data_IF_099884085725
#
_entry.id   IF_099884085725
#
_cell.length_a   1.000
_cell.length_b   1.000
_cell.length_c   1.000
_cell.angle_alpha   90.00
_cell.angle_beta   90.00
_cell.angle_gamma   90.00
#
_symmetry.space_group_name_H-M   'P 1'
#
loop_
_entity.id
_entity.type
_entity.pdbx_description
1 polymer ?
#
# COMPACT_ATOMS: atom_id res chain seq x y z
N UNK A 1 -20.25 -17.20 -20.27
CA UNK A 1 -19.30 -17.10 -19.63
C UNK A 1 -19.94 -16.29 -18.46
N UNK A 2 -19.96 -17.21 -17.21
CA UNK A 2 -20.92 -16.53 -15.90
C UNK A 2 -19.35 -15.19 -15.67
N UNK A 3 -20.31 -14.04 -15.96
CA UNK A 3 -19.30 -12.68 -15.07
C UNK A 3 -19.36 -12.90 -14.05
N UNK A 4 -18.03 -13.13 -13.88
CA UNK A 4 -17.61 -13.20 -11.94
C UNK A 4 -17.43 -11.88 -12.10
N UNK A 5 -17.79 -11.04 -10.96
CA UNK A 5 -17.54 -10.08 -10.12
C UNK A 5 -16.37 -9.41 -10.36
N UNK A 6 -15.39 -8.21 -10.52
CA UNK A 6 -13.78 -7.82 -10.32
C UNK A 6 -13.88 -7.68 -8.81
N UNK A 7 -13.35 -8.46 -8.07
CA UNK A 7 -12.81 -7.88 -6.41
C UNK A 7 -11.74 -7.09 -6.60
N UNK A 8 -12.01 -6.23 -5.31
CA UNK A 8 -10.94 -5.09 -4.99
C UNK A 8 -10.64 -5.94 -4.19
N UNK A 9 -8.98 -5.89 -4.70
CA UNK A 9 -7.64 -6.61 -3.14
C UNK A 9 -7.04 -5.30 -3.01
N UNK A 10 -7.31 -5.10 -1.52
CA UNK A 10 -6.81 -4.26 -1.06
C UNK A 10 -5.65 -4.15 0.09
N UNK A 11 -4.78 -3.61 -0.72
CA UNK A 11 -3.41 -3.52 0.32
C UNK A 11 -3.30 -2.61 1.33
N UNK A 12 -2.91 -2.79 2.44
CA UNK A 12 -2.95 -1.90 3.40
C UNK A 12 -1.36 -0.53 3.30
N UNK A 13 -1.49 0.47 3.75
CA UNK A 13 -0.10 0.88 3.55
C UNK A 13 0.96 0.43 5.00
N UNK A 14 1.76 1.13 5.36
CA UNK A 14 2.92 1.00 6.31
C UNK A 14 2.31 1.35 7.57
N UNK A 15 2.84 -0.03 8.16
CA UNK A 15 2.67 0.13 9.80
C UNK A 15 1.20 -0.27 10.10
N UNK A 16 0.57 -0.24 9.02
CA UNK A 16 -1.16 -0.90 9.43
C UNK A 16 -1.03 -2.26 8.78
N UNK A 17 -2.41 -2.85 9.47
CA UNK A 17 -2.97 -4.44 8.70
C UNK A 17 -4.34 -4.16 7.90
N UNK A 18 -4.58 -5.22 7.24
CA UNK A 18 -5.92 -5.18 6.76
C UNK A 18 -7.35 -4.76 7.04
N UNK A 19 -7.03 -4.91 8.99
CA UNK A 19 -8.09 -4.07 9.34
C UNK A 19 -8.62 -2.40 9.34
N UNK A 20 -7.58 -1.55 8.42
CA UNK A 20 -7.38 -0.14 8.02
C UNK A 20 -8.66 -0.20 7.17
N UNK A 21 -9.02 -1.20 6.42
CA UNK A 21 -10.08 -1.23 5.34
C UNK A 21 -11.99 -1.58 5.65
N UNK A 22 -11.76 -1.85 7.42
CA UNK A 22 -12.71 -2.44 8.29
C UNK A 22 -14.24 -1.28 7.50
N UNK A 23 -13.72 0.10 7.79
CA UNK A 23 -14.75 1.07 7.64
C UNK A 23 -14.98 1.32 6.52
N UNK A 24 -14.30 0.86 5.06
CA UNK A 24 -14.25 0.96 3.85
C UNK A 24 -15.35 0.00 3.61
N UNK A 25 -14.83 -1.14 3.73
CA UNK A 25 -15.60 -2.15 3.02
C UNK A 25 -16.73 -2.54 3.03
N UNK A 26 -17.68 -2.27 4.21
CA UNK A 26 -19.12 -2.05 4.52
C UNK A 26 -19.52 -0.84 3.04
N UNK A 27 -19.19 -0.31 3.11
CA UNK A 27 -19.63 0.84 2.11
C UNK A 27 -19.09 0.45 0.40
N UNK A 28 -18.58 -0.67 0.12
CA UNK A 28 -18.03 -1.09 -1.71
C UNK A 28 -19.47 -2.03 -1.68
N UNK A 29 -20.04 -1.69 -3.16
CA UNK A 29 -20.24 -2.29 -3.80
C UNK A 29 -20.02 -3.54 -4.56
N UNK A 30 -18.70 -3.01 -4.80
CA UNK A 30 -17.81 -4.55 -5.30
C UNK A 30 -17.30 -5.54 -3.94
N UNK A 31 -17.13 -6.69 -4.64
CA UNK A 31 -16.96 -7.36 -3.49
C UNK A 31 -15.30 -7.15 -3.08
N UNK A 32 -14.64 -7.40 -1.95
CA UNK A 32 -13.28 -7.74 -1.67
C UNK A 32 -12.71 -8.01 -0.28
N UNK A 33 -11.14 -8.41 -1.36
CA UNK A 33 -10.44 -8.63 -0.04
C UNK A 33 -8.91 -8.30 0.26
N UNK A 34 -9.39 -8.32 2.00
CA UNK A 34 -8.04 -7.01 2.44
C UNK A 34 -7.41 -7.85 3.19
N UNK A 35 -6.20 -7.74 2.94
CA UNK A 35 -4.96 -8.61 2.85
C UNK A 35 -3.88 -8.41 3.68
N UNK A 36 -3.11 -9.15 4.55
CA UNK A 36 -1.98 -8.55 5.56
C UNK A 36 -0.58 -8.77 4.71
N UNK A 37 0.39 -8.03 5.05
CA UNK A 37 1.49 -8.21 4.47
C UNK A 37 2.43 -8.73 5.79
N UNK A 38 3.13 -9.67 5.14
CA UNK A 38 4.45 -9.89 6.24
C UNK A 38 4.62 -9.47 6.92
N UNK A 39 4.92 -10.35 8.46
CA UNK A 39 5.35 -8.71 9.78
C UNK A 39 4.03 -8.29 10.44
N UNK A 40 2.74 -8.53 9.66
CA UNK A 40 1.62 -8.33 10.09
C UNK A 40 0.54 -9.60 11.21
N UNK A 41 -0.21 -9.22 11.74
CA UNK A 41 -0.56 -9.90 12.97
C UNK A 41 -1.14 -11.23 12.64
N UNK A 42 -2.02 -11.47 11.23
CA UNK A 42 -2.08 -12.60 10.73
C UNK A 42 -0.69 -13.38 9.84
N UNK A 43 0.24 -12.65 9.65
CA UNK A 43 1.41 -13.20 8.59
C UNK A 43 2.97 -13.02 9.24
N UNK A 44 2.99 -13.10 10.82
CA UNK A 44 3.96 -13.39 11.45
C UNK A 44 5.16 -13.33 10.45
N UNK A 45 6.31 -12.70 10.57
CA UNK A 45 7.42 -13.27 9.48
C UNK A 45 8.38 -12.13 10.65
N UNK A 46 9.98 -12.30 10.53
CA UNK A 46 11.35 -11.69 11.05
C UNK A 46 11.24 -10.55 10.02
N UNK A 47 10.92 -9.29 10.80
CA UNK A 47 11.09 -7.97 10.37
C UNK A 47 12.30 -7.94 9.67
N UNK A 48 13.21 -8.45 10.08
CA UNK A 48 15.23 -7.74 9.61
C UNK A 48 15.10 -8.38 8.39
N UNK A 49 14.14 -10.00 8.17
CA UNK A 49 14.80 -10.28 6.91
C UNK A 49 13.47 -10.05 5.69
N UNK A 50 12.10 -9.46 5.82
CA UNK A 50 11.48 -9.33 5.29
C UNK A 50 11.62 -8.11 3.98
N UNK A 51 11.23 -8.47 2.60
CA UNK A 51 11.94 -7.64 1.46
C UNK A 51 10.55 -7.57 1.13
N UNK A 52 10.54 -6.44 -0.12
CA UNK A 52 9.35 -6.36 -0.53
C UNK A 52 8.47 -7.34 -1.46
N UNK A 53 9.82 -8.47 -2.23
CA UNK A 53 9.58 -9.76 -3.02
C UNK A 53 8.25 -10.92 -1.96
N UNK A 54 8.88 -10.40 -0.93
CA UNK A 54 7.74 -11.12 0.46
C UNK A 54 6.49 -10.59 0.54
N UNK A 55 6.35 -9.30 -0.09
CA UNK A 55 5.31 -9.36 0.15
C UNK A 55 4.54 -8.85 -1.01
N UNK A 56 5.44 -9.19 -1.97
CA UNK A 56 4.73 -9.43 -3.28
C UNK A 56 4.05 -10.70 -3.58
N UNK A 57 5.05 -11.81 -3.17
CA UNK A 57 4.62 -13.11 -3.25
C UNK A 57 3.97 -13.33 -2.13
N UNK A 58 3.66 -12.89 -0.99
CA UNK A 58 2.34 -13.01 0.02
C UNK A 58 1.10 -12.30 -0.74
N UNK A 59 0.77 -11.28 -1.51
CA UNK A 59 -0.33 -10.82 -1.66
C UNK A 59 -0.62 -11.75 -2.97
N UNK A 60 -0.06 -12.56 -4.10
CA UNK A 60 -0.22 -12.73 -4.68
C UNK A 60 -0.66 -14.52 -4.51
N UNK A 61 0.00 -14.62 -3.39
CA UNK A 61 -0.62 -16.59 -2.61
C UNK A 61 -2.11 -16.28 -2.13
N UNK A 62 -2.53 -14.94 -1.34
CA UNK A 62 -3.86 -14.38 -0.86
C UNK A 62 -4.48 -15.10 -1.94
N UNK A 63 -4.02 -14.15 -3.22
CA UNK A 63 -4.69 -14.42 -4.27
C UNK A 63 -5.49 -15.27 -5.09
N UNK A 64 -4.57 -15.95 -5.10
CA UNK A 64 -4.42 -17.56 -5.35
C UNK A 64 -5.37 -18.42 -4.56
N UNK A 65 -4.70 -18.31 -3.30
CA UNK A 65 -5.94 -19.11 -2.12
C UNK A 65 -7.30 -19.05 -1.69
N UNK A 66 -7.60 -17.63 -2.35
CA UNK A 66 -8.98 -17.12 -2.54
C UNK A 66 -9.85 -17.38 -3.81
N UNK A 67 -8.81 -18.04 -4.79
CA UNK A 67 -9.17 -18.51 -5.90
C UNK A 67 -9.94 -17.68 -6.78
N UNK A 68 -9.50 -16.38 -6.85
CA UNK A 68 -9.67 -14.81 -7.48
C UNK A 68 -9.28 -14.99 -8.94
N UNK A 69 -10.42 -14.64 -9.96
CA UNK A 69 -9.85 -14.86 -11.52
C UNK A 69 -9.93 -13.34 -11.92
N UNK A 70 -11.12 -11.98 -11.44
CA UNK A 70 -10.96 -10.96 -12.14
C UNK A 70 -10.80 -10.17 -11.30
N UNK A 71 -9.66 -9.17 -10.93
CA UNK A 71 -9.34 -8.48 -9.58
C UNK A 71 -8.82 -6.95 -10.18
N UNK A 72 -9.05 -5.95 -8.95
CA UNK A 72 -8.37 -4.95 -9.49
C UNK A 72 -7.42 -4.51 -7.75
N UNK A 73 -6.24 -4.26 -8.21
CA UNK A 73 -5.83 -3.90 -6.89
C UNK A 73 -5.69 -2.60 -6.50
N UNK A 74 -5.95 -2.87 -5.42
CA UNK A 74 -5.71 -1.51 -4.79
C UNK A 74 -5.15 -1.53 -3.64
N UNK A 75 -4.26 -0.37 -3.60
CA UNK A 75 -3.04 -0.06 -2.44
C UNK A 75 -2.98 1.47 -1.93
N UNK A 76 -3.19 1.74 -0.64
CA UNK A 76 -2.80 2.61 -0.22
C UNK A 76 -1.02 2.90 0.74
N UNK A 77 -1.22 4.16 0.17
CA UNK A 77 0.74 4.25 0.70
C UNK A 77 1.96 3.56 0.48
N UNK A 78 2.35 3.05 1.37
CA UNK A 78 3.61 1.91 0.64
C UNK A 78 2.73 0.18 -0.22
N UNK A 79 0.91 0.61 0.17
CA UNK A 79 1.09 -0.45 -0.88
C UNK A 79 0.97 -0.24 -2.24
N UNK A 80 1.43 1.30 -2.62
CA UNK A 80 1.51 1.62 -3.45
C UNK A 80 2.98 1.12 -4.69
N UNK A 81 4.00 0.44 -3.27
CA UNK A 81 4.81 0.25 -4.19
C UNK A 81 4.95 -1.55 -4.15
N UNK A 82 4.02 -1.80 -4.08
CA UNK A 82 3.32 -3.33 -3.86
C UNK A 82 3.01 -3.81 -4.93
N UNK A 83 1.84 -3.18 -5.14
CA UNK A 83 0.74 -3.79 -5.69
C UNK A 83 1.25 -4.02 -7.40
N UNK A 84 2.32 -2.74 -7.81
CA UNK A 84 3.18 -3.24 -9.18
C UNK A 84 3.40 -4.69 -9.62
N UNK A 85 4.31 -5.03 -8.45
CA UNK A 85 5.09 -6.38 -8.48
C UNK A 85 3.71 -7.42 -8.36
N UNK A 86 2.96 -7.37 -7.30
CA UNK A 86 2.05 -8.03 -8.05
C UNK A 86 1.01 -8.36 -9.28
N UNK A 87 0.79 -6.87 -9.95
CA UNK A 87 0.71 -7.04 -11.52
C UNK A 87 1.60 -7.40 -12.26
N UNK A 88 3.03 -7.73 -11.98
CA UNK A 88 3.79 -8.16 -12.98
C UNK A 88 3.56 -9.85 -12.84
N UNK A 89 3.83 -9.91 -11.62
CA UNK A 89 3.93 -11.69 -11.19
C UNK A 89 2.45 -12.54 -11.67
N UNK A 90 1.04 -11.28 -11.60
CA UNK A 90 0.10 -12.06 -12.16
C UNK A 90 -0.02 -11.95 -13.68
N UNK A 91 0.76 -11.26 -14.16
CA UNK A 91 0.88 -10.97 -15.81
C UNK A 91 1.13 -12.49 -16.11
N UNK A 92 1.94 -13.34 -15.48
CA UNK A 92 2.65 -14.63 -16.18
C UNK A 92 1.77 -15.73 -15.66
N UNK A 93 0.53 -15.48 -15.05
CA UNK A 93 -0.56 -16.57 -14.29
C UNK A 93 -1.72 -16.12 -15.68
N UNK A 94 -1.91 -17.01 -16.67
CA UNK A 94 -3.06 -16.82 -17.54
C UNK A 94 -4.76 -16.73 -17.16
N UNK A 95 -4.89 -17.57 -15.70
CA UNK A 95 -6.19 -17.41 -15.04
C UNK A 95 -6.77 -16.56 -14.53
N UNK A 96 -5.92 -15.28 -14.52
CA UNK A 96 -5.81 -13.96 -13.69
C UNK A 96 -5.47 -13.22 -14.74
N UNK A 97 -7.00 -12.30 -14.80
CA UNK A 97 -7.50 -10.96 -15.58
C UNK A 97 -7.56 -9.55 -14.19
N UNK A 98 -6.23 -9.01 -14.73
CA UNK A 98 -5.92 -7.53 -14.03
C UNK A 98 -6.87 -6.67 -14.46
N UNK A 99 -7.84 -6.43 -14.23
CA UNK A 99 -8.18 -4.60 -15.11
C UNK A 99 -7.70 -3.92 -14.45
N UNK A 100 -7.26 -3.17 -13.05
CA UNK A 100 -6.84 -2.43 -12.71
C UNK A 100 -5.95 -1.99 -11.82
N UNK A 101 -4.74 -1.05 -11.76
CA UNK A 101 -4.43 -0.82 -10.23
C UNK A 101 -4.86 0.42 -9.82
N UNK A 102 -4.97 0.89 -8.67
CA UNK A 102 -5.63 2.02 -7.81
C UNK A 102 -4.73 2.24 -7.07
N UNK A 103 -4.26 3.60 -6.89
CA UNK A 103 -3.45 4.25 -5.73
C UNK A 103 -3.97 5.36 -5.24
N UNK A 104 -3.80 4.88 -3.82
CA UNK A 104 -4.95 6.23 -2.98
C UNK A 104 -3.41 6.53 -1.83
N UNK A 105 -3.50 7.63 -2.26
CA UNK A 105 -2.37 8.41 -1.46
C UNK A 105 -1.19 7.80 -1.38
N UNK A 106 -0.58 7.57 -2.52
CA UNK A 106 0.64 6.35 -2.13
C UNK A 106 1.77 6.95 -2.43
N UNK A 107 2.69 6.04 -2.59
CA UNK A 107 3.99 5.89 -2.43
C UNK A 107 4.24 5.15 -3.73
N UNK A 108 5.10 5.53 -4.80
CA UNK A 108 5.30 5.00 -6.53
C UNK A 108 6.49 5.42 -6.73
N UNK A 109 7.41 4.84 -6.45
CA UNK A 109 9.46 4.89 -6.81
C UNK A 109 9.03 5.05 -8.22
N UNK A 110 10.06 5.54 -8.80
CA UNK A 110 10.51 5.49 -10.39
C UNK A 110 11.62 4.21 -10.00
N UNK A 111 11.89 3.87 -11.34
CA UNK A 111 12.99 2.74 -11.93
C UNK A 111 13.98 2.84 -10.86
N UNK A 112 14.33 1.98 -10.28
CA UNK A 112 15.86 1.63 -9.76
C UNK A 112 15.79 2.66 -8.04
N UNK A 113 14.93 3.34 -7.57
CA UNK A 113 14.72 4.43 -6.26
C UNK A 113 13.87 3.77 -5.55
N UNK A 114 14.10 3.58 -4.37
CA UNK A 114 13.82 3.20 -3.05
C UNK A 114 12.31 3.72 -2.17
N UNK A 115 11.63 3.22 -2.18
CA UNK A 115 10.63 3.84 -1.51
C UNK A 115 11.01 5.44 -0.26
N UNK A 116 12.00 4.66 0.59
CA UNK A 116 12.47 5.75 1.27
C UNK A 116 13.09 6.95 0.62
N UNK A 117 13.45 6.81 -0.36
CA UNK A 117 13.83 8.28 -1.54
C UNK A 117 12.85 9.44 -1.30
N UNK A 118 11.39 9.13 -1.35
CA UNK A 118 10.41 10.03 -1.24
C UNK A 118 9.85 10.52 0.05
N UNK A 119 10.50 10.20 1.15
CA UNK A 119 10.13 10.15 2.22
C UNK A 119 10.83 11.97 2.22
N UNK A 120 10.21 12.50 3.30
CA UNK A 120 10.78 14.00 4.02
C UNK A 120 12.43 13.36 4.58
N UNK A 121 13.27 14.03 4.32
CA UNK A 121 14.51 13.77 5.12
C UNK A 121 14.80 13.95 6.58
N UNK A 122 13.75 14.26 7.33
CA UNK A 122 13.37 13.53 8.48
C UNK A 122 13.39 12.43 8.91
N UNK A 123 11.99 11.98 8.14
CA UNK A 123 11.85 10.80 8.16
C UNK A 123 12.46 9.67 7.50
N UNK A 124 13.14 10.17 6.34
CA UNK A 124 14.41 8.74 6.26
C UNK A 124 15.37 8.56 7.14
N UNK A 125 15.69 9.78 7.71
CA UNK A 125 16.79 9.28 8.87
C UNK A 125 16.21 8.87 10.06
N UNK A 126 15.10 8.74 10.35
CA UNK A 126 14.26 8.13 11.59
C UNK A 126 14.13 6.47 10.48
N UNK A 127 13.90 6.35 9.20
CA UNK A 127 13.47 4.67 8.74
C UNK A 127 14.89 4.01 8.92
N UNK A 128 15.84 4.99 8.14
CA UNK A 128 17.49 4.10 8.83
C UNK A 128 17.54 4.09 9.90
N UNK A 129 17.38 4.21 10.82
CA UNK A 129 17.90 4.39 12.25
C UNK A 129 16.60 2.99 12.70
N UNK A 130 15.72 3.03 12.08
CA UNK A 130 14.31 2.23 12.79
C UNK A 130 14.92 0.85 12.30
N UNK A 131 15.86 0.75 10.94
CA UNK A 131 16.32 -0.33 10.35
C UNK A 131 17.04 -0.83 11.20
N UNK A 132 17.73 -0.02 11.42
CA UNK A 132 19.69 -0.28 12.23
C UNK A 132 19.02 -1.11 13.50
N UNK A 133 18.01 -0.32 14.30
CA UNK A 133 17.37 -0.74 15.52
C UNK A 133 16.60 -2.51 15.66
N UNK A 134 15.97 -2.33 14.41
CA UNK A 134 15.21 -3.88 14.00
C UNK A 134 16.83 -4.81 13.61
N UNK A 135 17.71 -4.87 13.22
CA UNK A 135 18.84 -5.26 12.47
C UNK A 135 19.38 -5.58 14.13
N UNK A 136 19.63 -5.06 14.91
CA UNK A 136 20.64 -5.06 16.19
C UNK A 136 19.59 -6.17 16.80
N UNK A 137 18.25 -6.54 16.44
CA UNK A 137 17.96 -7.25 17.34
C UNK A 137 16.97 -6.98 18.53
N UNK A 138 16.82 -5.72 18.38
CA UNK A 138 15.46 -4.72 18.91
C UNK A 138 14.25 -5.78 19.17
N UNK A 139 14.56 -6.83 18.86
CA UNK A 139 13.37 -7.74 18.34
C UNK A 139 12.45 -7.51 20.11
N UNK A 140 11.01 -6.84 20.07
CA UNK A 140 10.54 -6.82 21.28
C UNK A 140 10.31 -5.75 22.08
N UNK A 141 10.73 -4.74 21.06
CA UNK A 141 10.77 -3.76 22.20
C UNK A 141 9.02 -2.90 21.20
N UNK A 142 8.82 -2.73 22.73
CA UNK A 142 7.32 -2.37 22.64
C UNK A 142 7.58 -0.89 22.16
N UNK A 143 6.78 -0.09 21.68
CA UNK A 143 6.92 1.15 21.36
C UNK A 143 7.46 2.11 22.42
N UNK A 144 7.57 1.69 23.75
CA UNK A 144 8.21 2.29 24.46
C UNK A 144 9.94 2.51 24.25
N UNK A 145 10.40 1.58 23.96
CA UNK A 145 11.98 1.72 23.56
C UNK A 145 12.47 2.42 22.40
N UNK A 146 11.58 2.24 21.01
CA UNK A 146 11.93 3.36 20.23
C UNK A 146 11.43 4.32 20.43
N UNK A 147 10.70 4.99 21.33
CA UNK A 147 10.03 6.01 21.58
C UNK A 147 10.18 7.60 20.80
N UNK A 148 11.37 8.30 20.34
CA UNK A 148 11.70 9.25 20.33
C UNK A 148 11.46 9.31 18.45
N UNK A 149 11.77 8.01 18.37
CA UNK A 149 11.67 7.68 16.19
C UNK A 149 10.78 7.17 15.77
N UNK A 150 9.79 5.99 16.64
CA UNK A 150 8.43 5.61 16.21
C UNK A 150 7.62 6.52 16.61
N UNK A 151 7.76 7.56 17.42
CA UNK A 151 6.90 8.59 18.31
C UNK A 151 6.74 9.67 16.88
N UNK A 152 8.23 9.91 16.52
CA UNK A 152 8.16 10.94 15.19
C UNK A 152 7.52 10.58 13.95
N UNK A 153 7.98 9.22 13.71
CA UNK A 153 7.57 8.82 12.53
C UNK A 153 6.10 9.03 12.77
N UNK A 154 5.66 8.25 14.16
CA UNK A 154 3.93 8.08 13.96
C UNK A 154 3.47 9.18 13.95
N UNK A 155 4.01 10.37 14.51
CA UNK A 155 3.34 12.00 14.77
C UNK A 155 3.68 12.84 13.20
N UNK A 156 4.48 12.31 12.17
CA UNK A 156 4.32 13.09 10.81
C UNK A 156 3.82 12.45 10.53
N UNK A 157 3.43 11.00 10.28
CA UNK A 157 2.06 10.43 9.90
C UNK A 157 0.94 10.08 10.32
N UNK A 158 0.62 11.28 11.32
CA UNK A 158 -0.92 11.47 12.51
C UNK A 158 -1.55 9.95 12.93
N UNK A 159 -0.16 8.84 12.96
CA UNK A 159 -0.99 7.20 13.14
C UNK A 159 -0.49 7.53 14.71
N UNK A 160 -0.33 8.09 15.84
CA UNK A 160 -0.23 8.17 17.21
C UNK A 160 -1.57 7.79 17.58
N UNK A 161 -2.78 8.25 17.10
CA UNK A 161 -3.87 8.13 17.73
C UNK A 161 -4.43 7.17 17.56
N UNK A 162 -4.22 5.82 16.84
CA UNK A 162 -5.18 5.23 16.47
C UNK A 162 -4.44 3.45 17.28
N UNK A 163 -3.88 3.50 18.37
CA UNK A 163 -3.75 2.09 19.14
C UNK A 163 -2.81 0.95 18.64
N UNK A 164 -3.66 -0.32 18.85
CA UNK A 164 -3.10 -1.27 18.60
C UNK A 164 -3.77 -1.80 17.22
N UNK A 165 -4.04 -0.99 16.06
CA UNK A 165 -4.01 -1.31 14.87
C UNK A 165 -2.57 -1.48 14.31
N UNK A 166 -1.56 -0.84 14.38
CA UNK A 166 -0.27 -0.86 13.74
C UNK A 166 0.52 -1.76 14.57
N UNK A 167 1.30 -2.26 13.92
CA UNK A 167 2.52 -2.99 14.09
C UNK A 167 4.04 -2.19 13.56
N UNK A 168 5.01 -3.13 14.25
CA UNK A 168 6.31 -2.68 13.51
C UNK A 168 6.59 -2.39 12.09
N UNK A 169 7.23 -1.78 11.34
CA UNK A 169 7.37 -1.73 10.05
C UNK A 169 8.67 -2.64 9.32
N UNK A 170 8.68 -3.42 8.71
CA UNK A 170 9.69 -3.88 7.76
C UNK A 170 10.62 -3.27 7.24
N UNK A 171 12.03 -3.46 7.43
CA UNK A 171 12.66 -1.85 6.83
C UNK A 171 12.84 -2.30 5.57
N UNK A 172 13.14 -3.49 4.85
CA UNK A 172 13.22 -3.94 3.67
C UNK A 172 12.82 -3.87 2.50
N UNK A 173 10.85 -3.60 2.45
CA UNK A 173 10.12 -3.00 1.70
C UNK A 173 10.64 -1.85 1.32
N UNK A 174 10.81 -0.65 2.26
CA UNK A 174 11.24 0.88 2.14
C UNK A 174 12.52 0.81 1.67
N UNK A 175 13.22 0.03 2.26
CA UNK A 175 15.16 0.35 1.80
C UNK A 175 15.37 -0.56 0.80
N UNK A 176 14.72 -1.58 -0.02
CA UNK A 176 14.83 -2.34 -1.28
C UNK A 176 14.83 -1.19 -2.71
N UNK A 177 15.39 -1.29 -3.26
CA UNK A 177 14.71 -0.46 -4.75
C UNK A 177 13.85 -0.90 -5.53
N UNK A 178 13.06 -0.29 -6.32
CA UNK A 178 11.79 -0.90 -6.69
C UNK A 178 12.28 -0.72 -8.25
N UNK A 179 11.31 -1.43 -9.12
CA UNK A 179 11.59 -2.03 -10.13
C UNK A 179 9.99 -2.00 -10.63
N UNK A 180 9.89 -1.69 -11.91
CA UNK A 180 8.67 -1.58 -13.10
C UNK A 180 9.13 -2.64 -14.13
N UNK A 181 10.30 -3.36 -14.01
CA UNK A 181 10.32 -4.19 -14.92
C UNK A 181 9.19 -5.62 -15.09
N UNK A 182 8.81 -6.01 -16.04
CA UNK A 182 8.12 -6.52 -16.28
C UNK A 182 6.46 -6.76 -16.00
N UNK A 183 6.20 -5.17 -15.80
CA UNK A 183 5.15 -4.92 -15.31
C UNK A 183 3.77 -4.70 -16.86
N UNK A 184 2.73 -5.12 -16.58
CA UNK A 184 2.04 -5.23 -17.53
C UNK A 184 1.27 -3.38 -17.99
N UNK A 185 2.05 -2.91 -19.06
CA UNK A 185 1.97 -1.77 -19.48
C UNK A 185 0.62 -1.09 -19.94
N UNK A 186 -0.16 -2.24 -20.41
CA UNK A 186 -1.75 -1.90 -21.09
C UNK A 186 -3.09 -2.17 -19.71
N UNK A 187 -2.56 -2.37 -17.94
CA UNK A 187 -3.58 -2.13 -17.07
C UNK A 187 -3.36 -0.88 -16.60
N UNK A 188 -4.90 -0.28 -16.65
CA UNK A 188 -5.09 0.90 -16.58
C UNK A 188 -4.65 1.01 -15.36
N UNK A 189 -4.57 2.71 -14.83
CA UNK A 189 -3.40 3.33 -13.72
C UNK A 189 -4.29 4.10 -13.01
N UNK A 190 -5.19 4.72 -11.65
CA UNK A 190 -6.15 5.45 -11.39
C UNK A 190 -5.32 5.90 -10.07
N UNK A 191 -5.27 6.97 -9.60
CA UNK A 191 -4.74 7.80 -8.67
C UNK A 191 -5.39 8.58 -7.97
N UNK A 192 -6.04 7.92 -6.45
CA UNK A 192 -6.71 8.67 -5.87
C UNK A 192 -5.49 9.84 -5.02
N UNK A 193 -5.65 11.08 -4.98
CA UNK A 193 -4.93 11.94 -4.40
C UNK A 193 -6.34 12.83 -3.11
N UNK A 194 -5.15 12.41 -2.08
CA UNK A 194 -5.62 13.03 -0.93
C UNK A 194 -5.03 14.95 -1.19
N UNK A 195 -5.82 15.64 -0.70
CA UNK A 195 -5.77 17.27 -1.22
C UNK A 195 -5.22 17.96 0.19
N UNK A 196 -5.42 17.23 1.33
CA UNK A 196 -5.11 17.87 2.65
C UNK A 196 -4.03 16.73 3.14
N UNK A 197 -3.53 15.83 2.29
CA UNK A 197 -2.62 14.81 2.88
C UNK A 197 -1.17 15.49 3.31
N UNK A 198 -0.73 15.42 4.35
CA UNK A 198 0.73 15.90 4.51
C UNK A 198 2.29 14.89 4.51
N UNK A 199 1.77 14.09 4.17
CA UNK A 199 2.58 12.75 4.12
C UNK A 199 3.33 12.32 2.64
N UNK A 200 2.07 12.53 1.72
CA UNK A 200 1.89 12.39 0.55
C UNK A 200 1.24 13.33 -0.05
N UNK A 201 1.96 14.67 -0.02
CA UNK A 201 0.87 15.91 -0.27
C UNK A 201 0.94 16.11 -2.08
N UNK A 202 -0.34 17.19 -2.21
CA UNK A 202 -0.39 16.88 -3.74
C UNK A 202 0.60 17.35 -4.82
N UNK A 203 1.64 17.55 -4.79
CA UNK A 203 3.01 17.77 -5.05
C UNK A 203 3.85 16.62 -5.27
N UNK A 204 3.97 15.77 -4.22
CA UNK A 204 4.37 14.78 -4.01
C UNK A 204 3.35 13.56 -4.71
N UNK A 205 2.44 13.85 -4.94
CA UNK A 205 1.23 13.05 -5.69
C UNK A 205 1.10 13.25 -6.92
N UNK A 206 1.53 14.45 -7.64
CA UNK A 206 1.98 14.47 -8.86
C UNK A 206 3.33 14.24 -9.15
N UNK A 207 4.31 13.76 -8.68
CA UNK A 207 5.49 12.82 -8.94
C UNK A 207 5.32 11.31 -8.95
N UNK A 208 4.34 10.95 -8.08
CA UNK A 208 3.96 9.29 -8.37
C UNK A 208 3.31 9.15 -9.20
N UNK A 209 2.69 10.15 -9.72
CA UNK A 209 1.48 10.12 -10.76
C UNK A 209 2.59 9.54 -12.13
N UNK A 210 3.38 10.92 -12.23
CA UNK A 210 4.88 10.81 -13.26
C UNK A 210 5.68 9.50 -13.27
N UNK A 211 5.94 9.02 -11.89
CA UNK A 211 7.00 7.86 -11.92
C UNK A 211 5.96 6.47 -12.57
N UNK A 212 5.07 5.99 -12.44
CA UNK A 212 3.60 5.51 -12.94
C UNK A 212 3.98 5.41 -14.40
N UNK A 213 4.68 6.36 -15.20
CA UNK A 213 3.93 6.94 -16.37
C UNK A 213 2.57 7.38 -16.94
N UNK A 214 2.34 7.94 -15.80
CA UNK A 214 0.85 8.88 -15.62
C UNK A 214 -0.15 7.66 -15.09
N UNK A 215 -1.36 8.57 -14.94
CA UNK A 215 -2.61 7.67 -14.79
C UNK A 215 -3.52 8.53 -15.75
N UNK A 216 -4.22 7.16 -15.84
CA UNK A 216 -5.93 6.56 -16.70
C UNK A 216 -6.29 8.41 -16.77
N UNK A 217 -6.65 8.13 -15.12
CA UNK A 217 -7.54 8.72 -14.12
C UNK A 217 -6.87 9.31 -12.87
N UNK A 218 -6.92 10.44 -12.19
CA UNK A 218 -6.37 11.31 -10.85
C UNK A 218 -7.99 11.53 -10.97
N UNK A 219 -8.17 10.89 -9.52
CA UNK A 219 -9.49 11.43 -8.46
C UNK A 219 -8.95 12.30 -7.46
N UNK A 220 -9.64 13.73 -7.13
CA UNK A 220 -9.32 14.30 -5.92
C UNK A 220 -10.16 14.20 -5.03
N UNK A 221 -9.77 13.78 -3.39
CA UNK A 221 -10.45 13.43 -2.56
C UNK A 221 -9.84 15.07 -1.39
N UNK A 222 -10.79 15.56 -0.78
CA UNK A 222 -10.38 16.54 0.12
C UNK A 222 -10.69 15.55 1.10
N UNK A 223 -9.40 14.90 1.66
CA UNK A 223 -9.07 14.31 2.59
C UNK A 223 -7.55 13.81 3.05
N UNK A 224 -7.10 13.98 4.39
CA UNK A 224 -6.11 13.66 4.85
C UNK A 224 -5.73 12.30 4.33
N UNK A 225 -4.40 11.98 4.68
CA UNK A 225 -3.83 10.45 4.15
C UNK A 225 -4.24 9.89 4.63
N UNK A 226 -5.06 9.68 5.83
CA UNK A 226 -6.15 8.21 6.13
C UNK A 226 -7.47 8.62 5.90
N UNK A 227 -7.18 8.93 4.97
CA UNK A 227 -9.36 8.89 4.45
C UNK A 227 -9.94 8.08 4.07
N UNK A 228 -9.66 6.52 4.82
CA UNK A 228 -9.92 5.07 4.92
C UNK A 228 -10.61 5.82 6.64
N UNK A 229 -10.23 6.19 7.05
CA UNK A 229 -11.07 6.67 8.46
C UNK A 229 -11.58 8.01 8.60
N UNK A 230 -11.30 8.89 7.70
CA UNK A 230 -12.15 10.14 7.81
C UNK A 230 -12.86 10.41 6.81
N UNK A 231 -12.99 9.42 5.54
CA UNK A 231 -14.03 9.99 4.26
C UNK A 231 -14.27 8.14 3.67
N UNK A 232 -14.55 6.93 4.52
CA UNK A 232 -14.35 5.54 4.26
C UNK A 232 -15.67 5.65 3.05
N UNK A 233 -17.09 6.57 2.97
CA UNK A 233 -18.30 5.93 2.36
C UNK A 233 -17.71 6.48 0.77
N UNK A 234 -16.93 8.09 0.85
CA UNK A 234 -16.57 8.73 0.01
C UNK A 234 -15.52 7.62 -0.68
N UNK A 235 -14.44 7.40 0.06
CA UNK A 235 -13.25 6.88 -0.75
C UNK A 235 -14.01 5.24 -1.14
N UNK A 236 -15.04 4.26 -0.90
CA UNK A 236 -15.61 3.55 -1.02
C UNK A 236 -16.77 4.06 -2.77
N UNK A 237 -17.15 4.71 -2.76
CA UNK A 237 -17.69 5.19 -3.78
C UNK A 237 -16.72 5.44 -5.28
N UNK A 238 -15.24 5.81 -4.98
CA UNK A 238 -14.70 6.03 -5.68
C UNK A 238 -13.66 4.89 -6.07
N UNK A 239 -13.45 4.24 -4.85
CA UNK A 239 -13.38 2.28 -5.68
C UNK A 239 -13.96 1.92 -6.22
N UNK A 240 -15.13 1.78 -6.08
CA UNK A 240 -16.37 1.05 -7.01
C UNK A 240 -16.49 1.60 -8.40
N UNK A 241 -16.36 2.82 -8.47
CA UNK A 241 -16.08 3.62 -10.02
C UNK A 241 -15.10 3.15 -10.54
N UNK A 242 -14.08 2.88 -10.06
CA UNK A 242 -12.70 2.74 -10.87
C UNK A 242 -12.21 1.38 -10.66
N UNK A 243 -12.96 0.77 -10.29
CA UNK A 243 -12.55 -0.81 -10.32
C UNK A 243 -13.53 -1.32 -11.17
N UNK A 244 -15.08 -0.63 -11.66
CA UNK A 244 -16.00 -0.77 -12.43
C UNK A 244 -15.88 -0.07 -14.19
N UNK A 245 -14.80 0.64 -13.90
CA UNK A 245 -14.15 1.95 -14.99
C UNK A 245 -13.78 0.71 -16.17
N UNK A 246 -14.38 0.75 -17.57
CA UNK A 246 -13.87 0.21 -18.57
C UNK A 246 -13.29 0.74 -19.67
#
# INVERSE_FOLDING_TARGET
>A
MTDNPTVAVLVHGGTFTSTMWDAVRPHLAVPSLAVDLPGRRYKPADLAEVTLEDWVVSVSDDIAEAGLTDIALVGHSSGGYVIPGVATRLSEVSSVMLHSLIFIAATVPAEGKRPVDYLREDLRDLAIDHRQAVLDGARGHTLGGLRDGEAAIATALQIVENGPRMGLEAPGPLLGEFSWAGFPSAVPRYFVRCLKDKVIPPELADTMIANMGGATVVEDLEAGHRAFDSHPQELASIIDRLVCAR
#
